data_IF_076446695602
#
_entry.id   IF_076446695602
#
_cell.length_a   1.000
_cell.length_b   1.000
_cell.length_c   1.000
_cell.angle_alpha   90.00
_cell.angle_beta   90.00
_cell.angle_gamma   90.00
#
_symmetry.space_group_name_H-M   'P 1'
#
loop_
_entity.id
_entity.type
_entity.pdbx_description
1 polymer ?
#
# COMPACT_ATOMS: atom_id res chain seq x y z
N UNK A 1 -25.76 -20.42 -86.02
CA UNK A 1 -24.74 -20.31 -86.94
C UNK A 1 -23.39 -20.27 -86.34
N UNK A 2 -22.72 -21.22 -87.51
CA UNK A 2 -21.22 -21.35 -87.60
C UNK A 2 -20.33 -21.18 -85.91
N UNK A 3 -19.43 -22.54 -85.72
CA UNK A 3 -18.34 -23.00 -87.08
C UNK A 3 -17.09 -22.22 -85.94
N UNK A 4 -15.86 -23.26 -85.23
CA UNK A 4 -15.71 -24.70 -85.28
C UNK A 4 -13.96 -24.45 -85.05
N UNK A 5 -13.38 -25.34 -84.47
CA UNK A 5 -13.06 -26.58 -84.61
C UNK A 5 -11.31 -25.91 -83.98
N UNK A 6 -10.11 -26.17 -83.62
CA UNK A 6 -9.62 -27.04 -83.20
C UNK A 6 -8.15 -27.00 -82.18
N UNK A 7 -7.80 -27.64 -81.51
CA UNK A 7 -7.78 -29.17 -82.01
C UNK A 7 -6.20 -30.16 -80.57
N UNK A 8 -6.41 -31.31 -80.58
CA UNK A 8 -5.47 -32.44 -80.12
C UNK A 8 -5.30 -32.17 -78.71
N UNK A 9 -5.14 -33.31 -78.04
CA UNK A 9 -5.01 -34.69 -77.43
C UNK A 9 -3.24 -34.10 -76.74
N UNK A 10 -2.88 -34.84 -75.95
CA UNK A 10 -3.29 -36.10 -74.60
C UNK A 10 -3.22 -35.90 -73.57
N UNK A 11 -3.43 -37.24 -72.99
CA UNK A 11 -2.72 -37.26 -71.97
C UNK A 11 -3.62 -38.65 -70.76
N UNK A 12 -3.22 -39.87 -70.60
CA UNK A 12 -3.37 -40.88 -70.01
C UNK A 12 -4.19 -40.22 -68.53
N UNK A 13 -5.63 -41.20 -68.94
CA UNK A 13 -6.33 -41.09 -66.99
C UNK A 13 -5.58 -42.75 -66.41
N UNK A 14 -5.34 -41.92 -65.22
CA UNK A 14 -5.27 -42.93 -63.65
C UNK A 14 -5.84 -42.12 -62.28
N UNK A 15 -7.10 -42.84 -62.32
CA UNK A 15 -7.86 -42.52 -61.48
C UNK A 15 -6.94 -42.44 -59.75
N UNK A 16 -7.23 -41.70 -59.03
CA UNK A 16 -6.82 -41.05 -57.70
C UNK A 16 -7.69 -40.82 -56.98
N UNK A 17 -8.03 -42.17 -56.08
CA UNK A 17 -9.01 -41.28 -54.92
C UNK A 17 -9.01 -40.65 -54.16
N UNK A 18 -10.13 -39.67 -53.83
CA UNK A 18 -9.87 -38.54 -53.20
C UNK A 18 -10.14 -38.93 -51.54
N UNK A 19 -9.36 -39.74 -50.70
CA UNK A 19 -9.75 -39.74 -49.63
C UNK A 19 -9.66 -38.32 -49.07
N UNK A 20 -10.92 -37.90 -48.52
CA UNK A 20 -11.15 -36.92 -47.72
C UNK A 20 -11.28 -37.24 -46.52
N UNK A 21 -9.95 -37.15 -45.67
CA UNK A 21 -9.53 -37.30 -44.78
C UNK A 21 -9.86 -35.91 -43.79
N UNK A 22 -10.22 -35.73 -42.58
CA UNK A 22 -10.78 -34.77 -41.90
C UNK A 22 -9.64 -34.24 -41.44
N UNK A 23 -9.32 -32.48 -41.71
CA UNK A 23 -8.00 -32.29 -41.49
C UNK A 23 -8.53 -31.89 -40.44
N UNK A 24 -8.03 -32.43 -39.12
CA UNK A 24 -8.04 -31.51 -38.08
C UNK A 24 -7.27 -30.26 -37.67
N UNK A 25 -7.46 -29.37 -37.96
CA UNK A 25 -6.64 -27.88 -37.78
C UNK A 25 -6.04 -27.89 -36.09
N UNK A 26 -5.16 -28.76 -35.78
CA UNK A 26 -4.70 -28.28 -34.96
C UNK A 26 -4.40 -26.76 -35.08
N UNK A 27 -5.13 -26.22 -34.29
CA UNK A 27 -4.64 -24.60 -33.79
C UNK A 27 -3.60 -24.80 -32.46
N UNK A 28 -2.34 -24.85 -33.08
CA UNK A 28 -1.65 -24.35 -31.85
C UNK A 28 -1.95 -23.03 -31.15
N UNK A 29 -2.55 -23.04 -30.32
CA UNK A 29 -2.67 -21.51 -29.80
C UNK A 29 -1.03 -21.15 -29.40
N UNK A 30 -0.49 -20.12 -29.91
CA UNK A 30 0.98 -19.49 -29.59
C UNK A 30 0.57 -19.47 -27.93
N UNK A 31 1.87 -19.30 -26.90
CA UNK A 31 1.79 -19.43 -25.51
C UNK A 31 1.39 -18.13 -25.19
N UNK A 32 0.50 -17.70 -24.93
CA UNK A 32 -0.08 -16.52 -23.93
C UNK A 32 1.09 -16.42 -23.17
N UNK A 33 1.90 -15.27 -23.14
CA UNK A 33 2.64 -15.14 -21.83
C UNK A 33 3.01 -13.45 -22.77
N UNK A 34 2.29 -12.28 -22.89
CA UNK A 34 3.11 -11.22 -22.70
C UNK A 34 2.43 -9.97 -21.50
N UNK A 35 1.44 -10.24 -20.99
CA UNK A 35 0.87 -8.71 -20.18
C UNK A 35 1.96 -8.55 -19.34
N UNK A 36 2.53 -9.55 -18.50
CA UNK A 36 2.93 -8.36 -17.30
C UNK A 36 4.70 -8.21 -17.19
N UNK A 37 5.20 -9.01 -18.07
CA UNK A 37 6.40 -8.14 -19.41
C UNK A 37 6.52 -6.67 -19.77
N UNK A 38 5.16 -6.31 -20.85
CA UNK A 38 4.91 -5.54 -21.47
C UNK A 38 4.36 -4.48 -19.87
N UNK A 39 4.17 -4.89 -19.17
CA UNK A 39 3.54 -4.25 -18.18
C UNK A 39 5.14 -3.58 -17.10
N UNK A 40 5.79 -4.46 -16.85
CA UNK A 40 7.14 -4.30 -16.35
C UNK A 40 7.75 -3.43 -17.23
N UNK A 41 7.91 -3.56 -18.57
CA UNK A 41 8.85 -1.95 -19.08
C UNK A 41 8.36 -1.12 -19.24
N UNK A 42 6.90 -1.28 -19.01
CA UNK A 42 6.04 -0.12 -18.32
C UNK A 42 6.57 1.30 -17.26
N UNK A 43 7.30 0.27 -16.14
CA UNK A 43 7.14 0.60 -14.86
C UNK A 43 8.37 1.80 -15.12
N UNK A 44 8.29 2.90 -14.52
CA UNK A 44 9.48 3.70 -14.03
C UNK A 44 10.84 3.55 -13.48
N UNK A 45 11.93 4.04 -14.29
CA UNK A 45 13.11 3.22 -14.08
C UNK A 45 13.67 3.63 -12.56
N UNK A 46 13.32 4.94 -12.07
CA UNK A 46 13.85 4.67 -10.25
C UNK A 46 12.95 3.86 -9.79
N UNK A 47 11.80 3.56 -10.36
CA UNK A 47 11.04 2.52 -9.46
C UNK A 47 11.44 1.32 -9.43
N UNK A 48 12.04 0.79 -10.79
CA UNK A 48 12.87 -0.38 -10.86
C UNK A 48 13.98 -0.43 -9.97
N UNK A 49 14.90 0.52 -10.60
CA UNK A 49 15.72 0.73 -9.46
C UNK A 49 15.65 0.30 -7.75
N UNK A 50 14.82 1.17 -7.66
CA UNK A 50 14.23 0.99 -5.66
C UNK A 50 13.55 -0.54 -5.43
N UNK A 51 12.86 -1.06 -6.25
CA UNK A 51 12.80 -2.85 -6.05
C UNK A 51 13.75 -3.61 -6.59
N UNK A 52 14.45 -3.16 -7.40
CA UNK A 52 15.99 -4.44 -7.30
C UNK A 52 16.83 -4.05 -6.34
N UNK A 53 17.28 -2.63 -5.40
CA UNK A 53 17.75 -2.70 -4.33
C UNK A 53 17.31 -2.90 -3.33
N UNK A 54 15.75 -2.41 -2.75
CA UNK A 54 15.46 -2.93 -1.29
C UNK A 54 14.83 -4.30 -1.64
N UNK A 55 14.47 -4.65 -2.67
CA UNK A 55 13.70 -5.95 -2.54
C UNK A 55 14.27 -7.07 -3.44
N UNK A 56 15.34 -6.72 -3.69
CA UNK A 56 16.27 -7.89 -4.83
C UNK A 56 14.66 -8.83 -5.79
N UNK A 57 14.08 -8.10 -5.83
CA UNK A 57 13.16 -9.01 -6.93
C UNK A 57 13.29 -7.98 -8.21
N UNK A 58 12.96 -8.65 -9.65
CA UNK A 58 12.74 -8.01 -10.78
C UNK A 58 11.19 -7.58 -10.90
N UNK A 59 11.18 -6.35 -11.75
CA UNK A 59 9.72 -5.92 -12.07
C UNK A 59 9.01 -6.92 -12.20
N UNK A 60 9.03 -7.97 -12.94
CA UNK A 60 7.94 -8.82 -13.29
C UNK A 60 7.25 -9.48 -11.69
N UNK A 61 8.56 -9.97 -11.56
CA UNK A 61 8.06 -10.32 -9.94
C UNK A 61 7.76 -9.43 -9.05
N UNK A 62 7.88 -8.46 -9.00
CA UNK A 62 7.00 -7.00 -7.93
C UNK A 62 5.54 -7.24 -8.13
N UNK A 63 5.46 -6.97 -9.89
CA UNK A 63 3.78 -6.86 -10.32
C UNK A 63 2.96 -8.08 -10.18
N UNK A 64 3.68 -9.20 -10.27
CA UNK A 64 3.14 -10.79 -10.15
C UNK A 64 2.50 -10.88 -8.40
N UNK A 65 3.58 -10.50 -7.76
CA UNK A 65 3.34 -9.98 -6.13
C UNK A 65 2.54 -9.41 -5.86
N UNK A 66 2.45 -8.42 -6.16
CA UNK A 66 1.48 -7.37 -5.85
C UNK A 66 0.30 -7.92 -6.57
N UNK A 67 0.08 -8.16 -7.85
CA UNK A 67 -1.41 -8.92 -7.98
C UNK A 67 -1.41 -10.23 -7.07
N UNK A 68 -0.97 -11.00 -7.07
CA UNK A 68 -1.33 -12.03 -6.19
C UNK A 68 -1.60 -11.54 -4.44
N UNK A 69 -1.11 -10.58 -4.14
CA UNK A 69 -1.98 -10.28 -2.97
C UNK A 69 -2.63 -9.78 -2.95
N UNK A 70 -3.44 -8.81 -4.04
CA UNK A 70 -4.46 -8.60 -4.36
C UNK A 70 -5.97 -9.80 -4.03
N UNK A 71 -5.33 -10.76 -4.59
CA UNK A 71 -6.23 -11.93 -5.35
C UNK A 71 -6.46 -12.54 -3.87
N UNK A 72 -5.05 -12.80 -3.15
CA UNK A 72 -5.46 -12.81 -1.45
C UNK A 72 -6.28 -12.14 -0.69
N UNK A 73 -5.62 -10.73 -0.93
CA UNK A 73 -7.13 -9.53 -0.40
C UNK A 73 -8.63 -9.87 -0.34
N UNK A 74 -8.71 -10.60 -1.86
CA UNK A 74 -10.46 -10.53 -2.42
C UNK A 74 -10.50 -11.73 -1.43
N UNK A 75 -10.01 -12.71 -1.94
CA UNK A 75 -10.49 -14.20 -0.93
C UNK A 75 -10.72 -14.00 0.57
N UNK A 76 -9.59 -13.39 1.08
CA UNK A 76 -9.62 -12.83 2.85
C UNK A 76 -11.30 -12.01 2.94
N UNK A 77 -11.80 -11.53 2.19
CA UNK A 77 -13.05 -10.86 2.17
C UNK A 77 -13.93 -11.99 2.20
N UNK A 78 -14.14 -12.62 1.34
CA UNK A 78 -14.98 -14.09 1.03
C UNK A 78 -14.95 -14.59 2.54
N UNK A 79 -13.96 -15.17 2.54
CA UNK A 79 -13.45 -16.05 3.01
C UNK A 79 -13.83 -16.00 4.65
N UNK A 80 -13.65 -14.72 5.14
CA UNK A 80 -14.01 -14.41 6.66
C UNK A 80 -15.82 -14.53 6.82
N UNK A 81 -16.50 -14.22 5.92
CA UNK A 81 -17.87 -14.18 5.72
C UNK A 81 -18.45 -16.14 5.98
N UNK A 82 -18.01 -16.76 4.72
CA UNK A 82 -17.88 -18.26 4.60
C UNK A 82 -17.05 -18.83 6.07
N UNK A 83 -16.40 -18.73 5.84
CA UNK A 83 -15.46 -19.92 7.30
C UNK A 83 -14.98 -19.68 8.50
N UNK A 84 -15.66 -18.50 9.01
CA UNK A 84 -15.12 -17.89 10.04
C UNK A 84 -14.68 -18.62 11.41
N UNK A 85 -15.06 -20.13 11.39
CA UNK A 85 -14.53 -20.75 12.29
C UNK A 85 -13.17 -21.38 11.98
N UNK A 86 -12.33 -21.42 11.03
CA UNK A 86 -11.93 -21.95 10.47
C UNK A 86 -10.71 -20.96 9.67
N UNK A 87 -11.34 -20.06 9.31
CA UNK A 87 -10.12 -18.69 8.50
C UNK A 87 -9.35 -18.10 9.51
N UNK A 88 -7.92 -18.30 9.77
CA UNK A 88 -7.27 -17.81 9.93
C UNK A 88 -5.78 -16.87 9.44
N UNK A 89 -6.51 -15.91 7.97
CA UNK A 89 -5.51 -15.27 7.69
C UNK A 89 -5.17 -15.77 6.02
N UNK A 90 -4.75 -14.40 5.43
CA UNK A 90 -3.84 -14.36 4.29
C UNK A 90 -2.62 -13.65 3.92
N UNK A 91 -1.73 -14.72 3.67
CA UNK A 91 -0.42 -13.75 3.38
C UNK A 91 0.61 -14.41 2.46
N UNK A 92 1.60 -13.49 1.81
CA UNK A 92 2.55 -13.99 1.23
C UNK A 92 3.66 -14.27 1.53
N UNK A 93 4.42 -15.37 1.85
CA UNK A 93 5.59 -15.89 2.03
C UNK A 93 7.00 -15.11 1.76
N UNK A 94 8.35 -15.46 2.30
CA UNK A 94 8.99 -15.20 2.01
C UNK A 94 9.51 -15.18 0.43
N UNK A 95 9.18 -16.45 -0.12
CA UNK A 95 9.12 -16.79 -1.41
C UNK A 95 8.37 -16.69 -2.32
N UNK A 96 7.63 -15.37 -1.73
CA UNK A 96 6.44 -15.05 -2.70
C UNK A 96 4.84 -15.74 -3.31
N UNK A 97 5.13 -17.19 -2.43
CA UNK A 97 3.77 -18.18 -2.34
C UNK A 97 2.23 -17.36 -1.50
N UNK A 98 1.20 -17.49 -2.26
CA UNK A 98 0.22 -17.61 -1.31
C UNK A 98 -0.65 -18.51 -0.42
N UNK A 99 -0.46 -17.76 0.35
CA UNK A 99 -0.90 -19.24 1.97
C UNK A 99 -2.14 -18.37 2.06
N UNK A 100 -3.09 -19.44 2.58
CA UNK A 100 -4.33 -19.27 3.38
C UNK A 100 -3.98 -20.18 4.61
N UNK A 101 -4.17 -19.58 5.76
CA UNK A 101 -3.87 -19.82 7.22
C UNK A 101 -5.42 -19.99 7.60
N UNK A 102 -5.50 -21.95 7.67
CA UNK A 102 -6.59 -22.35 8.65
C UNK A 102 -6.06 -22.95 9.55
N UNK A 103 -7.66 -22.61 10.82
CA UNK A 103 -7.34 -23.31 12.00
C UNK A 103 -8.35 -24.59 12.29
N UNK A 104 -8.66 -25.28 13.01
CA UNK A 104 -9.23 -26.48 13.49
C UNK A 104 -10.94 -25.63 13.53
N UNK A 105 -12.15 -26.19 12.92
CA UNK A 105 -13.07 -25.44 12.88
C UNK A 105 -14.25 -26.53 12.22
N UNK A 106 -15.69 -25.87 12.45
CA UNK A 106 -16.40 -27.00 12.05
C UNK A 106 -16.73 -26.40 10.36
N UNK A 107 -15.94 -25.66 9.70
CA UNK A 107 -15.62 -25.20 8.35
C UNK A 107 -14.40 -25.68 7.68
N UNK A 108 -13.58 -26.54 8.71
CA UNK A 108 -11.82 -26.15 7.98
C UNK A 108 -11.98 -26.75 6.52
N UNK A 109 -12.41 -28.45 6.75
CA UNK A 109 -12.73 -28.67 5.14
C UNK A 109 -12.81 -27.97 4.24
N UNK A 110 -14.08 -26.82 4.28
CA UNK A 110 -14.51 -26.30 2.87
C UNK A 110 -13.95 -25.05 2.73
N UNK A 111 -12.88 -24.51 3.82
CA UNK A 111 -11.87 -23.47 3.28
C UNK A 111 -10.83 -24.27 2.80
N UNK A 112 -10.33 -25.27 3.25
CA UNK A 112 -8.98 -25.75 2.55
C UNK A 112 -9.51 -25.93 1.29
N UNK A 113 -10.81 -26.28 1.02
CA UNK A 113 -11.08 -26.55 -0.82
C UNK A 113 -11.38 -25.31 -1.24
N UNK A 114 -12.09 -24.50 -0.68
CA UNK A 114 -11.73 -23.11 -1.43
C UNK A 114 -10.35 -22.27 -1.66
N UNK A 115 -9.34 -22.76 -0.79
CA UNK A 115 -8.27 -22.00 -0.99
C UNK A 115 -7.45 -22.59 -2.28
N UNK A 116 -7.67 -24.14 -1.92
CA UNK A 116 -7.32 -24.95 -3.33
C UNK A 116 -7.84 -24.56 -5.14
N UNK A 117 -8.76 -24.48 -4.32
CA UNK A 117 -10.04 -24.31 -6.05
C UNK A 117 -9.26 -22.31 -6.40
N UNK A 118 -9.12 -21.52 -5.61
CA UNK A 118 -8.36 -20.29 -5.92
C UNK A 118 -6.77 -20.72 -6.21
N UNK A 119 -6.10 -21.62 -6.21
CA UNK A 119 -4.99 -21.87 -6.54
C UNK A 119 -3.83 -21.66 -5.13
N UNK A 120 -4.43 -21.60 -4.31
CA UNK A 120 -3.44 -20.92 -2.78
C UNK A 120 -3.20 -22.14 -2.19
N UNK A 121 -2.03 -21.98 -1.30
CA UNK A 121 -1.29 -22.65 -0.93
C UNK A 121 -2.34 -22.96 0.46
N UNK A 122 -1.96 -23.83 1.32
CA UNK A 122 -2.82 -23.91 2.89
C UNK A 122 -2.02 -23.81 3.80
N UNK A 123 -1.57 -23.53 4.84
CA UNK A 123 -1.04 -23.70 6.00
C UNK A 123 -2.07 -23.83 7.37
N UNK A 124 -1.72 -25.24 7.88
CA UNK A 124 -2.68 -25.26 9.20
C UNK A 124 -2.01 -24.39 10.25
N UNK A 125 -2.95 -23.72 11.21
CA UNK A 125 -2.19 -22.78 12.24
C UNK A 125 -3.66 -23.10 13.51
N UNK A 126 -2.93 -22.78 14.98
CA UNK A 126 -3.52 -22.99 16.01
C UNK A 126 -4.73 -22.38 16.30
N UNK A 127 -4.87 -21.06 15.78
CA UNK A 127 -6.34 -20.52 15.49
C UNK A 127 -6.60 -19.43 14.88
N UNK A 128 -8.16 -19.49 14.43
CA UNK A 128 -9.16 -18.61 13.70
C UNK A 128 -8.50 -17.15 13.98
N UNK A 129 -9.02 -16.25 13.09
CA UNK A 129 -8.97 -14.99 12.93
C UNK A 129 -9.79 -14.13 13.67
N UNK A 130 -10.88 -14.88 13.88
CA UNK A 130 -11.84 -14.56 15.06
C UNK A 130 -11.66 -15.12 16.31
N UNK A 131 -11.30 -15.77 16.54
CA UNK A 131 -10.71 -16.20 17.70
C UNK A 131 -9.28 -15.03 18.16
N UNK A 132 -8.27 -14.93 17.39
CA UNK A 132 -7.24 -13.61 17.63
C UNK A 132 -8.32 -12.54 18.00
N UNK A 133 -8.94 -11.87 17.20
CA UNK A 133 -9.70 -10.86 17.35
C UNK A 133 -10.27 -10.80 18.52
N UNK A 134 -10.81 -12.06 18.75
CA UNK A 134 -11.53 -12.09 20.41
C UNK A 134 -10.64 -11.59 21.57
N UNK A 135 -9.57 -12.11 21.26
CA UNK A 135 -8.37 -12.38 22.45
C UNK A 135 -8.00 -10.61 22.53
N UNK A 136 -7.83 -9.99 21.20
CA UNK A 136 -7.58 -8.87 20.84
C UNK A 136 -8.30 -7.50 21.81
N UNK A 137 -9.65 -8.22 21.36
CA UNK A 137 -10.60 -7.16 22.33
C UNK A 137 -10.29 -7.43 24.09
N UNK A 138 -10.21 -8.43 23.96
CA UNK A 138 -10.17 -9.11 25.56
C UNK A 138 -8.90 -8.02 26.24
N UNK A 139 -7.69 -8.18 25.33
CA UNK A 139 -6.43 -7.32 25.89
C UNK A 139 -6.74 -5.93 25.82
N UNK A 140 -7.45 -4.91 25.14
CA UNK A 140 -7.99 -3.90 24.89
C UNK A 140 -9.01 -3.36 26.23
N UNK A 141 -9.91 -4.44 26.62
CA UNK A 141 -10.83 -4.13 27.62
C UNK A 141 -9.77 -4.65 29.26
N UNK A 142 -8.95 -5.52 28.94
CA UNK A 142 -7.78 -5.54 29.88
C UNK A 142 -7.15 -4.11 30.00
N UNK A 143 -6.36 -3.74 29.19
CA UNK A 143 -5.81 -2.13 29.17
C UNK A 143 -6.52 -0.82 29.32
N UNK A 144 -7.45 -1.48 29.48
CA UNK A 144 -8.67 -0.08 29.87
C UNK A 144 -8.57 -0.06 31.19
N UNK A 145 -8.54 -1.40 32.11
CA UNK A 145 -8.76 -1.17 33.74
C UNK A 145 -7.15 -1.24 34.08
N UNK A 146 -5.96 -1.24 33.88
CA UNK A 146 -4.68 -0.91 34.01
C UNK A 146 -4.51 0.59 34.38
N UNK A 147 -3.92 0.84 35.42
CA UNK A 147 -3.03 1.68 35.84
C UNK A 147 -2.63 2.60 34.57
N UNK A 148 -2.40 3.80 34.26
CA UNK A 148 -1.51 4.82 33.56
C UNK A 148 -0.22 3.89 33.26
N UNK A 149 0.69 3.77 34.11
CA UNK A 149 2.20 3.65 34.67
C UNK A 149 2.15 1.81 33.94
N UNK A 150 1.43 1.00 33.44
CA UNK A 150 1.26 -0.34 32.89
C UNK A 150 0.81 0.16 31.50
N UNK A 151 -0.57 0.76 31.41
CA UNK A 151 -1.03 0.76 30.10
C UNK A 151 -0.23 1.55 28.81
N UNK A 152 0.57 2.54 29.60
CA UNK A 152 1.52 3.32 28.89
C UNK A 152 2.40 2.32 28.39
N UNK A 153 3.31 1.62 28.81
CA UNK A 153 4.00 0.28 28.43
C UNK A 153 3.79 0.09 27.03
N UNK A 154 2.24 -0.18 27.00
CA UNK A 154 1.87 -0.81 25.54
C UNK A 154 1.81 0.61 24.50
N UNK A 155 2.68 0.28 23.69
CA UNK A 155 2.85 1.17 22.59
C UNK A 155 1.97 0.66 21.31
N UNK A 156 2.07 -0.38 21.15
CA UNK A 156 1.02 -0.86 20.10
C UNK A 156 0.37 -2.10 20.05
N UNK A 157 -0.80 -3.22 19.68
CA UNK A 157 -1.38 -4.12 19.57
C UNK A 157 -1.21 -4.95 18.07
N UNK A 158 -0.89 -5.53 17.85
CA UNK A 158 -1.70 -6.47 16.00
C UNK A 158 -1.48 -8.09 16.44
N UNK A 159 -2.34 -8.49 15.20
CA UNK A 159 -2.44 -10.18 15.46
C UNK A 159 -1.55 -9.86 14.44
N UNK A 160 -0.28 -11.15 14.41
CA UNK A 160 0.58 -12.00 13.75
C UNK A 160 -0.46 -13.37 13.29
N UNK A 161 -0.81 -13.12 11.99
CA UNK A 161 -1.62 -14.04 11.06
C UNK A 161 -0.36 -14.86 10.50
N UNK A 162 1.08 -14.41 11.26
CA UNK A 162 2.07 -15.59 10.08
C UNK A 162 2.52 -16.41 11.28
N UNK A 163 2.74 -16.00 12.37
CA UNK A 163 2.70 -16.91 13.33
C UNK A 163 1.69 -17.16 14.43
N UNK A 164 0.76 -17.00 14.29
CA UNK A 164 -0.73 -16.82 14.33
C UNK A 164 -0.26 -16.98 16.17
N UNK A 165 -0.41 -15.17 16.54
CA UNK A 165 -0.69 -14.79 17.62
C UNK A 165 -1.27 -13.96 17.57
N UNK A 166 -1.21 -13.08 18.79
CA UNK A 166 -1.11 -11.65 19.15
C UNK A 166 0.51 -11.25 19.63
N UNK A 167 1.00 -10.47 18.61
CA UNK A 167 2.12 -9.23 19.55
C UNK A 167 2.16 -7.86 20.02
N UNK A 168 2.14 -7.65 21.38
CA UNK A 168 2.38 -6.31 21.91
C UNK A 168 3.75 -5.52 22.06
N UNK A 169 3.46 -4.35 21.22
CA UNK A 169 4.78 -3.66 21.04
C UNK A 169 5.20 -2.62 22.62
N UNK A 170 5.97 -2.70 23.23
CA UNK A 170 6.22 -2.32 24.37
C UNK A 170 7.50 -1.51 24.65
N UNK A 171 7.85 -0.40 25.34
CA UNK A 171 8.58 0.16 25.72
C UNK A 171 10.21 -0.62 26.33
N UNK A 172 9.58 -1.39 27.02
CA UNK A 172 10.49 -2.01 28.01
C UNK A 172 9.82 -3.89 27.59
N UNK A 173 10.27 -4.60 27.17
CA UNK A 173 9.34 -6.21 27.23
C UNK A 173 9.56 -7.23 28.39
N UNK A 174 10.89 -6.52 29.18
CA UNK A 174 10.91 -7.48 30.50
C UNK A 174 9.97 -6.54 31.94
N UNK A 175 9.56 -5.79 31.93
CA UNK A 175 8.56 -4.86 32.66
C UNK A 175 7.42 -5.56 32.72
N UNK A 176 6.59 -6.02 31.45
CA UNK A 176 4.78 -6.27 31.59
C UNK A 176 4.52 -7.69 32.14
N UNK A 177 3.69 -7.88 33.21
CA UNK A 177 3.04 -9.08 33.78
C UNK A 177 2.11 -9.44 32.84
N UNK A 178 1.74 -10.36 32.10
CA UNK A 178 1.13 -10.51 31.30
C UNK A 178 0.04 -11.58 31.50
N UNK A 179 -1.43 -10.72 31.52
CA UNK A 179 -2.45 -11.90 32.31
C UNK A 179 -2.50 -13.32 31.64
N UNK A 180 -2.43 -14.24 32.11
CA UNK A 180 -2.83 -15.81 32.00
C UNK A 180 -2.83 -16.37 30.47
N UNK A 181 -4.58 -15.62 29.76
CA UNK A 181 -4.68 -15.86 28.81
C UNK A 181 -3.67 -14.81 27.82
N UNK A 182 -3.00 -14.02 28.25
CA UNK A 182 -1.54 -13.37 26.69
C UNK A 182 -0.43 -14.30 26.99
N UNK A 183 -0.41 -15.46 27.91
CA UNK A 183 0.75 -15.93 28.10
C UNK A 183 1.19 -16.85 26.64
N UNK A 184 0.19 -17.05 25.40
CA UNK A 184 0.80 -16.82 23.67
C UNK A 184 1.27 -15.50 23.22
N UNK A 185 1.15 -14.15 24.24
CA UNK A 185 1.17 -13.25 23.13
C UNK A 185 3.04 -13.13 23.46
N UNK A 186 3.61 -12.62 22.23
CA UNK A 186 4.53 -12.16 22.15
C UNK A 186 4.67 -10.51 21.92
N UNK A 187 5.52 -9.94 23.37
CA UNK A 187 5.96 -8.87 23.41
C UNK A 187 7.51 -8.57 22.80
N UNK A 188 7.44 -7.36 21.76
CA UNK A 188 8.74 -7.24 21.21
C UNK A 188 8.96 -5.49 21.82
N UNK A 189 10.05 -5.22 22.09
CA UNK A 189 10.35 -4.06 22.67
C UNK A 189 10.88 -3.53 20.99
N UNK A 190 9.94 -2.01 21.06
CA UNK A 190 9.96 -0.70 20.11
C UNK A 190 10.17 0.47 20.53
N UNK A 191 10.88 1.40 19.90
CA UNK A 191 11.24 2.79 20.97
C UNK A 191 10.35 3.15 20.04
N UNK A 192 9.81 4.54 20.93
CA UNK A 192 8.57 5.57 20.69
C UNK A 192 8.55 5.81 19.54
N UNK A 193 7.76 5.77 18.61
CA UNK A 193 7.68 6.75 17.14
C UNK A 193 7.46 8.28 17.25
N UNK A 194 8.62 8.70 16.81
CA UNK A 194 8.35 10.27 17.32
C UNK A 194 7.18 11.25 16.41
N UNK A 195 6.95 12.27 16.86
CA UNK A 195 5.84 13.02 16.49
C UNK A 195 6.74 13.65 15.12
N UNK A 196 6.49 14.00 13.97
CA UNK A 196 6.54 14.71 12.80
C UNK A 196 7.33 16.44 13.34
N UNK A 197 8.79 16.68 12.85
CA UNK A 197 9.47 17.57 13.05
C UNK A 197 8.74 18.80 12.33
N UNK A 198 9.11 20.07 12.13
CA UNK A 198 9.35 21.08 11.43
C UNK A 198 10.81 20.60 10.61
N UNK A 199 10.82 20.31 8.66
CA UNK A 199 11.85 20.33 8.54
C UNK A 199 12.77 21.78 7.86
N UNK A 200 13.69 22.16 8.33
CA UNK A 200 14.65 23.72 8.19
C UNK A 200 15.25 23.08 6.31
N UNK A 201 15.43 21.77 6.20
CA UNK A 201 16.35 21.72 4.99
C UNK A 201 15.51 21.67 3.82
N UNK A 202 15.80 22.19 2.87
CA UNK A 202 15.46 21.64 1.50
C UNK A 202 16.40 20.87 0.08
N UNK A 203 16.31 19.37 -0.38
CA UNK A 203 16.99 19.13 -1.51
C UNK A 203 15.70 19.62 -2.67
N UNK A 204 16.40 19.86 -3.23
CA UNK A 204 15.40 19.63 -4.83
C UNK A 204 15.61 18.41 -5.38
N UNK A 205 14.16 18.54 -5.85
CA UNK A 205 13.83 16.96 -6.85
C UNK A 205 14.15 17.75 -8.37
N UNK A 206 14.68 17.53 -8.99
CA UNK A 206 14.92 18.19 -10.17
C UNK A 206 13.98 17.42 -11.20
N UNK A 207 12.94 18.50 -12.25
CA UNK A 207 12.14 18.05 -13.34
C UNK A 207 12.69 16.88 -14.39
N UNK A 208 11.74 16.19 -14.84
CA UNK A 208 10.59 16.40 -16.17
C UNK A 208 9.09 15.94 -16.08
N UNK A 209 8.36 16.90 -16.05
CA UNK A 209 6.65 16.37 -16.44
C UNK A 209 6.00 18.02 -16.60
N UNK A 210 4.75 17.86 -17.01
CA UNK A 210 4.33 19.04 -17.46
C UNK A 210 4.66 20.44 -16.41
N UNK A 211 5.09 21.81 -16.96
CA UNK A 211 5.49 22.72 -16.20
C UNK A 211 5.22 23.57 -14.33
N UNK A 212 3.99 22.79 -14.53
CA UNK A 212 3.01 22.81 -13.46
C UNK A 212 2.48 21.66 -12.01
N UNK A 213 2.25 20.56 -13.14
CA UNK A 213 1.33 19.48 -12.98
C UNK A 213 2.13 19.09 -11.38
N UNK A 214 1.24 18.71 -10.04
CA UNK A 214 1.24 18.18 -8.93
C UNK A 214 0.55 17.09 -8.26
N UNK A 215 1.88 15.97 -8.52
CA UNK A 215 1.86 14.65 -8.69
C UNK A 215 1.54 13.88 -7.26
N UNK A 216 1.29 12.85 -7.00
CA UNK A 216 1.43 12.35 -5.72
C UNK A 216 3.44 11.98 -5.21
N UNK A 217 3.68 12.60 -4.20
CA UNK A 217 4.98 12.53 -4.05
C UNK A 217 5.67 13.71 -4.03
N UNK A 218 5.29 13.94 -4.27
CA UNK A 218 5.47 15.65 -5.11
C UNK A 218 5.89 16.56 -3.32
N UNK A 219 6.04 17.29 -2.89
CA UNK A 219 6.78 18.03 -1.72
C UNK A 219 5.60 19.40 -1.71
N UNK A 220 5.06 19.25 -0.76
CA UNK A 220 3.57 20.75 -0.39
C UNK A 220 4.56 20.94 0.50
N UNK A 221 4.18 22.80 1.23
CA UNK A 221 4.21 23.34 2.49
C UNK A 221 2.37 23.08 3.15
N UNK A 222 2.11 23.58 4.31
CA UNK A 222 0.87 24.00 4.95
C UNK A 222 1.54 24.76 5.80
N UNK A 223 0.67 25.94 5.97
CA UNK A 223 0.90 26.91 6.92
C UNK A 223 -0.89 27.13 7.10
N UNK A 224 -0.50 27.42 8.52
CA UNK A 224 -2.49 26.86 9.65
C UNK A 224 -1.98 27.42 11.47
N UNK A 225 -2.33 28.17 11.62
CA UNK A 225 -2.15 28.34 13.25
C UNK A 225 -1.06 28.90 13.87
N UNK A 226 -0.15 29.63 12.57
CA UNK A 226 0.79 30.09 13.18
C UNK A 226 2.21 29.14 12.72
N UNK A 227 1.65 27.91 12.18
CA UNK A 227 2.74 26.77 12.31
C UNK A 227 3.14 26.67 10.51
N UNK A 228 4.28 26.14 10.26
CA UNK A 228 4.46 25.69 8.86
C UNK A 228 5.18 24.40 8.98
N UNK A 229 4.39 23.20 7.78
CA UNK A 229 4.89 22.20 7.48
C UNK A 229 5.33 21.66 6.43
N UNK A 230 6.44 20.85 5.90
CA UNK A 230 6.31 20.13 4.98
C UNK A 230 5.67 18.92 5.21
N UNK A 231 5.33 18.23 4.01
CA UNK A 231 5.04 17.16 3.43
C UNK A 231 5.23 16.45 1.84
N UNK A 232 4.84 15.42 2.07
CA UNK A 232 4.69 15.15 0.71
C UNK A 232 3.01 15.03 0.12
N UNK A 233 2.74 15.37 -1.05
CA UNK A 233 1.43 14.79 -1.85
C UNK A 233 1.34 13.35 -1.84
N UNK A 234 -0.18 13.14 -1.05
CA UNK A 234 -0.35 11.56 -1.19
C UNK A 234 -1.18 11.55 -2.60
N UNK A 235 -1.99 10.80 -2.75
CA UNK A 235 -3.21 10.52 -3.90
C UNK A 235 -4.00 11.74 -4.90
N UNK A 236 -3.90 11.99 -5.61
CA UNK A 236 -4.97 13.18 -6.28
C UNK A 236 -6.47 12.19 -6.87
N UNK A 237 -7.30 12.80 -6.53
CA UNK A 237 -9.01 12.07 -6.48
C UNK A 237 -9.61 13.41 -6.95
N UNK A 238 -10.89 12.89 -6.65
CA UNK A 238 -11.94 13.77 -6.64
C UNK A 238 -12.89 13.47 -5.45
N UNK A 239 -13.24 14.92 -5.06
CA UNK A 239 -14.33 14.96 -4.13
C UNK A 239 -15.82 14.48 -4.35
N UNK A 240 -16.91 14.54 -3.31
CA UNK A 240 -17.81 14.21 -4.46
C UNK A 240 -19.20 15.43 -5.28
N UNK A 241 -18.54 16.02 -5.62
CA UNK A 241 -18.74 17.50 -6.70
C UNK A 241 -17.91 17.12 -7.76
N UNK A 242 -16.95 16.13 -7.86
CA UNK A 242 -16.06 15.81 -8.81
C UNK A 242 -14.58 17.04 -9.02
N UNK A 243 -14.90 18.15 -8.09
CA UNK A 243 -13.36 18.46 -7.71
C UNK A 243 -12.38 18.23 -7.62
N UNK A 244 -11.12 18.83 -7.76
CA UNK A 244 -9.78 17.76 -7.17
C UNK A 244 -9.32 18.31 -6.10
N UNK A 245 -8.82 16.95 -5.53
CA UNK A 245 -8.71 17.02 -4.29
C UNK A 245 -7.48 16.52 -4.20
N UNK A 246 -6.15 16.51 -3.28
CA UNK A 246 -5.24 15.31 -2.90
C UNK A 246 -5.47 14.80 -1.55
N UNK A 247 -5.21 13.43 -1.74
CA UNK A 247 -5.41 12.45 0.09
C UNK A 247 -3.92 12.63 0.69
N UNK A 248 -3.62 13.34 1.21
CA UNK A 248 -2.48 12.99 2.15
C UNK A 248 -2.41 12.77 3.92
N UNK A 249 -1.18 12.78 4.81
CA UNK A 249 -1.30 12.30 6.17
C UNK A 249 -2.69 13.83 6.85
N UNK A 250 -2.62 13.13 7.64
CA UNK A 250 -3.64 14.46 8.75
C UNK A 250 -2.53 15.44 9.38
N UNK A 251 -1.77 14.36 10.45
CA UNK A 251 -0.70 15.44 10.96
C UNK A 251 0.07 16.62 10.30
N UNK A 252 -0.28 16.61 8.30
CA UNK A 252 0.47 17.43 7.80
C UNK A 252 -0.19 18.87 7.72
N UNK A 253 -1.45 18.85 8.50
CA UNK A 253 -1.93 20.07 8.72
C UNK A 253 -2.01 20.18 10.29
N UNK A 254 -1.35 21.86 10.23
CA UNK A 254 -1.22 21.61 11.49
C UNK A 254 -1.84 23.30 12.16
N UNK A 255 -3.00 23.10 11.31
CA UNK A 255 -4.35 23.67 12.44
C UNK A 255 -5.78 22.51 11.67
N UNK A 256 -5.79 21.10 12.27
CA UNK A 256 -6.74 20.36 12.53
C UNK A 256 -7.70 20.70 12.80
N UNK A 257 -8.27 21.56 13.58
CA UNK A 257 -9.71 21.86 14.12
C UNK A 257 -10.31 22.92 12.86
N UNK A 258 -9.65 23.30 12.41
CA UNK A 258 -10.09 24.17 11.46
C UNK A 258 -10.24 23.78 9.98
N UNK A 259 -9.91 22.94 9.85
CA UNK A 259 -10.32 21.79 8.64
C UNK A 259 -11.83 22.27 8.33
N UNK A 260 -11.77 22.52 6.86
CA UNK A 260 -13.34 22.77 6.38
C UNK A 260 -13.87 24.29 6.54
N UNK A 261 -13.23 25.07 7.57
CA UNK A 261 -13.76 26.59 7.74
C UNK A 261 -12.94 27.27 6.95
N UNK A 262 -13.28 28.85 7.24
CA UNK A 262 -12.63 29.67 7.04
C UNK A 262 -10.65 30.38 7.16
N UNK A 263 -10.91 29.46 8.14
CA UNK A 263 -9.76 29.36 9.14
C UNK A 263 -8.69 27.85 8.43
N UNK A 264 -9.28 27.17 7.56
CA UNK A 264 -8.42 26.29 7.48
C UNK A 264 -7.08 26.74 7.11
N UNK A 265 -6.29 25.05 7.68
CA UNK A 265 -4.68 25.29 6.97
C UNK A 265 -4.70 25.61 5.60
N UNK A 266 -3.81 26.57 4.54
CA UNK A 266 -3.62 26.48 3.30
C UNK A 266 -2.35 25.62 3.14
N UNK A 267 -2.43 25.36 1.72
CA UNK A 267 -1.51 24.40 0.85
C UNK A 267 -0.73 25.04 -0.17
N UNK A 268 0.47 24.57 0.01
CA UNK A 268 1.57 25.79 -1.19
C UNK A 268 2.09 24.54 -1.92
N UNK A 269 2.11 25.09 -2.88
CA UNK A 269 3.49 24.39 -4.17
C UNK A 269 5.08 24.75 -3.27
N UNK A 270 5.58 23.84 -3.26
CA UNK A 270 7.20 24.07 -3.08
C UNK A 270 8.03 24.46 -4.15
N UNK A 271 8.86 25.61 -4.35
CA UNK A 271 9.57 25.71 -5.48
C UNK A 271 11.28 26.42 -4.96
N UNK A 272 12.40 26.21 -5.68
CA UNK A 272 13.49 26.38 -5.45
C UNK A 272 13.53 27.57 -4.71
N UNK A 273 13.95 27.96 -3.30
CA UNK A 273 14.21 28.71 -2.59
C UNK A 273 12.93 29.22 -1.62
N UNK A 274 11.76 28.57 -1.57
CA UNK A 274 11.11 28.66 -0.53
C UNK A 274 9.69 28.35 -0.55
N UNK A 275 8.41 28.67 -0.23
CA UNK A 275 6.77 28.31 -0.52
C UNK A 275 6.16 29.02 -1.84
N UNK A 276 6.19 28.57 -2.95
CA UNK A 276 6.15 28.89 -4.25
C UNK A 276 4.03 29.25 -4.31
N UNK A 277 3.12 28.91 -4.73
CA UNK A 277 1.64 29.66 -4.69
C UNK A 277 1.23 28.49 -4.19
N UNK A 278 0.12 29.30 -3.29
CA UNK A 278 -0.84 28.27 -2.80
C UNK A 278 -1.94 27.74 -3.74
N UNK A 279 -1.83 26.44 -3.35
CA UNK A 279 -2.56 25.08 -4.35
C UNK A 279 -4.51 24.90 -4.01
N UNK A 280 -4.25 24.99 -2.73
CA UNK A 280 -5.35 24.54 -1.92
C UNK A 280 -5.65 25.20 -0.83
N UNK A 281 -6.64 24.23 0.25
CA UNK A 281 -7.06 24.20 1.25
C UNK A 281 -7.20 23.02 2.04
N UNK A 282 -7.05 22.72 3.42
CA UNK A 282 -7.43 21.32 4.37
C UNK A 282 -8.98 21.48 4.67
N UNK A 283 -9.81 20.29 3.35
CA UNK A 283 -10.99 20.13 3.40
C UNK A 283 -11.39 19.84 4.51
N UNK A 284 -10.72 18.81 5.20
CA UNK A 284 -11.06 17.99 6.22
C UNK A 284 -9.74 16.68 6.66
N UNK A 285 -9.83 17.10 7.72
CA UNK A 285 -8.60 16.37 8.59
C UNK A 285 -8.86 15.15 9.56
N UNK A 286 -8.59 14.27 9.76
CA UNK A 286 -8.66 13.04 10.78
C UNK A 286 -7.01 13.07 11.40
N UNK A 287 -7.00 12.63 12.41
CA UNK A 287 -6.01 12.23 13.52
C UNK A 287 -6.81 11.19 14.44
N UNK A 288 -8.07 10.93 15.00
CA UNK A 288 -7.97 10.43 15.56
C UNK A 288 -8.01 8.19 15.47
N UNK A 289 -8.35 7.93 14.24
CA UNK A 289 -8.39 6.52 14.27
C UNK A 289 -7.26 6.35 12.62
N UNK A 290 -7.91 6.94 12.09
CA UNK A 290 -6.89 7.16 10.51
C UNK A 290 -6.48 8.63 10.63
N UNK A 291 -4.85 8.64 9.79
CA UNK A 291 -3.91 10.19 9.83
C UNK A 291 -3.80 9.79 8.42
N UNK A 292 -4.90 11.02 8.48
CA UNK A 292 -5.38 11.87 6.55
C UNK A 292 -6.23 13.21 6.19
N UNK A 293 -5.49 13.66 5.71
CA UNK A 293 -6.59 14.69 5.60
C UNK A 293 -6.80 15.10 4.02
N UNK A 294 -7.60 15.60 3.38
CA UNK A 294 -7.95 15.67 2.07
C UNK A 294 -7.75 17.08 1.85
N UNK A 295 -7.02 17.72 0.80
CA UNK A 295 -6.88 18.63 -0.01
C UNK A 295 -7.65 19.38 -0.81
N UNK A 296 -8.04 20.32 -0.64
CA UNK A 296 -9.10 20.99 -1.79
C UNK A 296 -8.23 21.17 -2.73
N UNK A 297 -8.51 21.35 -4.14
CA UNK A 297 -7.66 22.31 -4.67
C UNK A 297 -8.32 23.69 -5.16
N UNK A 298 -7.42 24.64 -5.11
CA UNK A 298 -8.06 26.11 -5.51
C UNK A 298 -8.72 26.27 -6.94
N UNK A 299 -9.31 26.70 -7.62
CA UNK A 299 -10.04 27.13 -8.48
C UNK A 299 -8.75 27.25 -9.95
N UNK A 300 -7.99 28.21 -9.50
CA UNK A 300 -6.97 28.42 -10.06
C UNK A 300 -5.46 27.35 -10.29
N UNK A 301 -6.02 26.38 -9.44
CA UNK A 301 -4.79 25.61 -9.10
C UNK A 301 -5.25 24.04 -9.52
N UNK A 302 -6.71 23.99 -10.11
CA UNK A 302 -7.19 22.65 -9.94
C UNK A 302 -6.13 21.33 -10.85
N UNK A 303 -6.63 22.25 -12.21
CA UNK A 303 -5.72 21.70 -13.05
C UNK A 303 -4.36 20.78 -12.82
N UNK A 304 -3.62 21.17 -11.79
CA UNK A 304 -2.53 20.91 -11.20
C UNK A 304 -2.76 19.39 -11.20
N UNK A 305 -3.71 19.10 -10.51
CA UNK A 305 -4.21 17.74 -9.69
C UNK A 305 -5.27 16.88 -10.54
N UNK A 306 -5.77 17.10 -11.67
CA UNK A 306 -6.21 16.59 -12.47
C UNK A 306 -5.62 15.34 -13.28
N UNK A 307 -4.98 14.83 -12.53
CA UNK A 307 -3.88 13.50 -12.93
C UNK A 307 -4.19 12.44 -12.18
N UNK A 308 -3.79 10.69 -12.26
CA UNK A 308 -3.29 10.26 -11.67
C UNK A 308 -2.02 9.43 -11.30
N UNK A 309 -0.61 10.33 -11.44
CA UNK A 309 0.51 10.01 -11.71
C UNK A 309 1.04 9.81 -10.30
N UNK A 310 1.88 9.43 -9.70
CA UNK A 310 3.11 9.37 -9.13
C UNK A 310 4.33 9.70 -9.40
N UNK A 311 5.16 11.13 -8.41
CA UNK A 311 6.71 11.38 -9.12
C UNK A 311 7.35 10.21 -8.93
N UNK A 312 8.06 10.23 -10.24
CA UNK A 312 9.38 9.80 -10.45
C UNK A 312 10.17 10.96 -11.32
N UNK A 313 11.27 11.44 -10.31
CA UNK A 313 12.40 12.36 -10.47
C UNK A 313 12.96 11.88 -11.61
N UNK A 314 12.95 13.14 -12.22
CA UNK A 314 13.33 12.91 -14.07
C UNK A 314 12.84 12.14 -15.38
N UNK A 315 11.51 11.40 -14.50
CA UNK A 315 11.09 10.57 -15.49
C UNK A 315 9.86 10.10 -15.94
N UNK A 316 8.89 9.57 -16.78
CA UNK A 316 7.63 9.48 -16.70
C UNK A 316 6.67 9.12 -15.33
N UNK A 317 5.47 9.79 -14.83
CA UNK A 317 4.94 9.09 -13.56
C UNK A 317 4.64 7.98 -13.75
N UNK A 318 4.77 7.50 -12.74
CA UNK A 318 3.80 5.59 -12.68
C UNK A 318 2.17 6.06 -12.58
N UNK A 319 1.65 5.85 -13.33
CA UNK A 319 0.16 6.31 -13.45
C UNK A 319 -0.62 4.78 -12.68
N UNK A 320 -1.01 5.77 -11.44
CA UNK A 320 -2.09 4.96 -10.64
C UNK A 320 -3.32 4.17 -11.70
N UNK A 321 -3.47 2.91 -11.35
CA UNK A 321 -4.51 2.17 -12.20
C UNK A 321 -5.90 1.71 -11.44
N UNK A 322 -5.78 1.56 -10.52
CA UNK A 322 -6.40 1.03 -9.13
C UNK A 322 -6.12 1.34 -7.44
N UNK A 323 -7.02 1.22 -6.79
CA UNK A 323 -6.81 0.77 -5.27
C UNK A 323 -6.74 -0.40 -5.04
N UNK A 324 -6.04 -0.90 -4.06
CA UNK A 324 -5.77 -1.89 -2.95
C UNK A 324 -5.41 -2.46 -1.53
N UNK A 325 -5.80 -3.38 -1.35
CA UNK A 325 -5.43 -3.82 0.09
C UNK A 325 -4.31 -4.30 0.58
N UNK A 326 -3.41 -3.87 1.71
CA UNK A 326 -2.30 -4.31 2.64
C UNK A 326 -2.53 -5.65 2.89
N UNK A 327 -1.33 -6.75 2.26
CA UNK A 327 -1.23 -8.12 2.36
C UNK A 327 -0.08 -8.04 3.22
N UNK A 328 -0.03 -8.72 4.26
CA UNK A 328 1.71 -8.93 4.65
C UNK A 328 1.92 -10.00 3.93
N UNK A 329 3.49 -9.67 3.68
CA UNK A 329 4.80 -10.21 2.87
C UNK A 329 4.24 -9.61 1.21
N UNK A 330 3.71 -9.25 0.94
CA UNK A 330 3.35 -8.55 -0.39
C UNK A 330 4.05 -6.87 -0.38
N UNK A 331 4.84 -7.06 -1.45
CA UNK A 331 6.17 -5.86 -2.27
C UNK A 331 4.99 -4.62 -2.02
N UNK A 332 5.50 -3.77 -1.76
CA UNK A 332 5.42 -2.42 -1.72
C UNK A 332 6.50 -1.31 -1.88
N UNK A 333 5.86 -0.21 -2.53
CA UNK A 333 6.46 1.06 -2.74
C UNK A 333 6.07 2.24 -2.20
N UNK A 334 7.18 3.13 -1.82
CA UNK A 334 6.51 4.60 -1.46
C UNK A 334 7.34 5.63 -2.00
N UNK A 335 6.82 6.53 -2.87
CA UNK A 335 7.53 7.82 -3.26
C UNK A 335 6.96 8.89 -2.12
N UNK A 336 8.28 9.90 -1.77
CA UNK A 336 8.09 10.82 -1.07
C UNK A 336 9.18 12.04 -1.23
N UNK A 337 8.95 13.53 -0.56
CA UNK A 337 9.38 14.37 -0.87
C UNK A 337 11.54 13.81 -0.34
N UNK A 338 11.63 13.28 0.58
CA UNK A 338 13.14 12.81 1.46
C UNK A 338 13.61 11.65 0.68
N UNK A 339 13.21 10.89 1.31
CA UNK A 339 14.00 9.63 0.45
C UNK A 339 13.55 9.49 -0.70
N UNK A 340 12.41 10.19 -1.86
CA UNK A 340 11.93 9.33 -2.95
C UNK A 340 11.10 7.88 -3.07
N UNK A 341 11.93 7.22 -3.96
CA UNK A 341 11.71 5.56 -3.92
C UNK A 341 12.38 5.18 -2.70
N UNK A 342 11.62 4.28 -1.78
CA UNK A 342 12.08 3.30 -0.94
C UNK A 342 10.97 1.94 -1.08
N UNK A 343 11.21 0.91 -1.17
CA UNK A 343 10.99 0.07 -0.99
C UNK A 343 10.84 -1.43 -0.19
N UNK A 344 10.17 -2.11 0.04
CA UNK A 344 10.07 -3.09 1.38
C UNK A 344 8.76 -3.91 1.10
N UNK A 345 8.59 -4.83 1.93
CA UNK A 345 7.35 -5.48 2.63
C UNK A 345 5.91 -4.91 3.48
N UNK A 346 5.25 -5.53 3.47
CA UNK A 346 4.41 -5.09 4.26
C UNK A 346 4.05 -6.11 5.33
N UNK A 347 4.49 -5.76 6.59
CA UNK A 347 5.03 -6.36 7.64
C UNK A 347 3.62 -6.71 8.79
N UNK A 348 2.53 -5.82 8.67
CA UNK A 348 1.41 -6.12 9.44
C UNK A 348 0.20 -5.24 9.04
N UNK A 349 -0.79 -5.77 9.03
CA UNK A 349 -2.09 -4.83 8.93
C UNK A 349 -3.55 -4.84 10.20
N UNK A 350 -4.10 -3.82 10.26
CA UNK A 350 -5.04 -4.04 11.02
C UNK A 350 -4.18 -3.43 12.42
N UNK A 351 -3.02 -2.84 12.60
CA UNK A 351 -2.00 -2.69 13.60
C UNK A 351 -3.08 -1.16 14.26
N UNK A 352 -3.07 -1.32 15.43
CA UNK A 352 -3.24 -0.16 16.73
C UNK A 352 -1.91 -0.25 17.35
N UNK A 353 -1.13 1.47 16.85
CA UNK A 353 0.39 1.89 17.03
C UNK A 353 0.09 3.30 17.68
N UNK A 354 0.86 3.53 18.87
CA UNK A 354 0.72 5.23 19.70
C UNK A 354 2.34 5.60 18.64
N UNK A 355 1.99 6.78 18.72
CA UNK A 355 2.71 7.53 17.58
C UNK A 355 2.64 8.98 18.23
N UNK A 356 3.71 9.24 18.95
CA UNK A 356 3.86 10.87 19.77
C UNK A 356 2.37 10.44 20.85
N UNK A 357 1.90 11.71 20.58
CA UNK A 357 0.37 11.25 21.69
C UNK A 357 -0.86 10.94 20.78
N UNK A 358 -1.31 10.32 19.81
CA UNK A 358 -1.88 10.22 19.13
C UNK A 358 -1.92 8.64 18.57
N UNK A 359 -2.88 7.63 18.21
CA UNK A 359 -2.78 6.58 18.09
C UNK A 359 -3.51 6.58 16.92
N UNK A 360 -2.66 5.54 16.11
CA UNK A 360 -3.17 4.64 14.59
C UNK A 360 -4.07 3.63 14.96
N UNK A 361 -5.09 3.68 14.54
CA UNK A 361 -6.01 2.58 14.60
C UNK A 361 -6.02 2.23 13.04
N UNK A 362 -6.28 0.64 12.56
CA UNK A 362 -6.27 -0.05 11.52
C UNK A 362 -5.19 0.45 10.54
N UNK A 363 -3.79 0.51 11.22
CA UNK A 363 -2.78 1.05 10.32
C UNK A 363 -2.35 -0.58 9.65
N UNK A 364 -1.45 -0.23 8.52
CA UNK A 364 -0.54 -1.39 8.43
C UNK A 364 1.12 -0.52 8.47
N UNK A 365 1.75 -1.62 8.55
CA UNK A 365 3.28 -1.30 8.23
C UNK A 365 4.32 -1.87 7.54
N UNK A 366 5.06 -1.37 7.04
CA UNK A 366 5.66 -2.01 6.24
C UNK A 366 7.81 -2.15 6.64
N UNK A 367 8.26 -2.41 5.79
CA UNK A 367 9.59 -2.69 6.01
C UNK A 367 10.61 -1.88 5.44
N UNK A 368 9.82 -0.79 4.99
CA UNK A 368 11.00 0.40 4.27
C UNK A 368 10.96 1.54 4.82
N UNK A 369 12.33 2.09 4.47
CA UNK A 369 12.96 3.28 5.45
C UNK A 369 11.82 4.30 4.53
N UNK A 370 11.29 5.36 5.42
CA UNK A 370 10.70 6.69 5.34
C UNK A 370 11.30 7.97 6.70
N UNK A 371 11.72 8.95 5.89
CA UNK A 371 12.26 9.82 6.63
C UNK A 371 10.89 10.42 6.90
N UNK A 372 11.76 11.94 7.99
CA UNK A 372 11.04 13.45 8.11
C UNK A 372 10.68 14.05 6.59
N UNK A 373 9.14 14.23 6.35
CA UNK A 373 8.99 14.84 4.98
C UNK A 373 8.24 14.27 3.93
N UNK A 374 8.74 12.47 4.11
CA UNK A 374 8.23 11.44 3.36
C UNK A 374 6.46 11.00 3.94
N UNK A 375 5.95 11.99 4.96
CA UNK A 375 4.51 12.03 5.60
C UNK A 375 3.67 12.40 4.56
N UNK A 376 2.47 11.83 4.08
CA UNK A 376 1.95 11.87 3.13
C UNK A 376 1.67 11.23 1.40
N UNK A 377 3.23 10.81 1.77
CA UNK A 377 3.78 10.34 0.33
C UNK A 377 3.10 9.35 0.15
N UNK A 378 3.18 8.78 -1.59
CA UNK A 378 1.93 7.52 -1.59
C UNK A 378 2.86 6.44 -1.49
N UNK A 379 2.08 5.02 -1.06
CA UNK A 379 2.19 3.65 -1.18
C UNK A 379 1.63 3.18 -2.06
N UNK A 380 2.36 2.39 -2.97
CA UNK A 380 1.61 1.82 -3.76
C UNK A 380 2.20 -0.08 -4.02
N UNK A 381 1.53 -0.52 -4.24
CA UNK A 381 1.94 -1.88 -4.58
C UNK A 381 1.16 -2.42 -6.53
N UNK A 382 2.29 -2.69 -7.03
CA UNK A 382 2.00 -2.86 -8.54
C UNK A 382 1.98 -1.02 -9.20
N UNK A 383 0.93 -0.92 -9.35
CA UNK A 383 0.77 0.41 -10.52
C UNK A 383 -1.07 0.83 -9.21
N UNK A 384 -1.19 0.08 -8.27
CA UNK A 384 -2.38 0.53 -7.26
C UNK A 384 -2.08 0.83 -6.07
N UNK A 385 -2.62 2.27 -5.91
CA UNK A 385 -3.01 3.06 -4.70
C UNK A 385 -3.02 1.97 -3.31
N UNK A 386 -2.30 1.63 -2.20
CA UNK A 386 -2.38 0.70 -1.38
C UNK A 386 -2.91 1.64 -0.07
N UNK A 387 -1.64 3.05 0.06
CA UNK A 387 -2.13 4.30 1.64
C UNK A 387 -1.19 4.75 1.79
N UNK A 388 -1.23 5.59 2.53
CA UNK A 388 -0.72 6.85 2.59
C UNK A 388 0.48 6.92 3.61
N UNK A 389 1.85 7.53 3.45
CA UNK A 389 2.79 7.60 4.87
C UNK A 389 2.42 8.40 6.38
N UNK A 390 2.46 7.65 7.05
CA UNK A 390 1.93 8.28 8.45
C UNK A 390 3.67 8.43 9.15
N UNK A 391 4.34 7.18 9.33
CA UNK A 391 4.83 7.43 10.64
C UNK A 391 6.50 6.43 10.45
N UNK A 392 6.94 6.67 10.80
CA UNK A 392 8.34 6.15 11.07
C UNK A 392 9.23 5.81 12.20
N UNK A 393 9.56 4.92 12.77
CA UNK A 393 10.56 4.49 13.63
C UNK A 393 11.97 5.07 13.83
N UNK A 394 12.29 5.54 12.03
CA UNK A 394 13.32 5.78 12.05
C UNK A 394 13.75 7.41 11.10
N UNK A 395 12.43 8.01 11.29
CA UNK A 395 12.07 9.29 10.89
C UNK A 395 12.90 10.42 11.16
N UNK A 396 13.59 10.48 12.27
CA UNK A 396 14.96 11.42 12.27
C UNK A 396 15.94 11.06 12.36
N UNK A 397 16.21 10.12 11.25
CA UNK A 397 17.58 9.97 11.26
C UNK A 397 18.44 10.71 9.59
N UNK A 398 18.89 11.63 9.14
CA UNK A 398 19.48 12.01 7.74
C UNK A 398 19.00 11.56 7.18
N UNK A 399 19.72 10.23 6.75
CA UNK A 399 19.66 9.01 5.52
C UNK A 399 19.23 8.03 5.90
N UNK A 400 18.33 6.90 4.92
CA UNK A 400 18.35 6.05 5.33
C UNK A 400 19.44 4.82 5.09
N UNK A 401 20.47 5.00 4.71
CA UNK A 401 21.70 4.23 5.11
C UNK A 401 22.30 4.50 6.42
N UNK A 402 22.27 5.73 7.47
CA UNK A 402 22.21 5.57 8.37
C UNK A 402 21.41 5.33 9.35
N UNK A 403 19.83 5.08 9.39
CA UNK A 403 18.87 4.44 9.56
C UNK A 403 19.11 3.08 10.23
N UNK A 404 19.29 2.37 8.69
CA UNK A 404 19.58 0.92 8.41
C UNK A 404 20.64 0.31 9.27
N UNK A 405 22.04 0.98 9.34
CA UNK A 405 22.77 0.85 10.18
C UNK A 405 22.53 0.83 11.66
N UNK A 406 21.88 1.85 12.21
CA UNK A 406 21.59 1.73 13.66
C UNK A 406 20.56 1.10 14.14
N UNK A 407 19.60 0.82 13.15
CA UNK A 407 18.58 -0.30 13.42
C UNK A 407 18.67 -1.82 13.36
N UNK A 408 20.21 -2.17 12.71
CA UNK A 408 20.91 -3.36 12.85
C UNK A 408 21.67 -3.62 14.10
N UNK A 409 21.99 -2.48 14.44
CA UNK A 409 23.16 -2.31 15.47
C UNK A 409 22.19 -2.82 16.80
N UNK A 410 20.84 -2.40 17.03
CA UNK A 410 19.91 -2.44 17.58
C UNK A 410 18.56 -3.89 17.41
N UNK A 411 19.24 -4.93 16.33
CA UNK A 411 18.41 -5.64 16.50
C UNK A 411 17.11 -5.74 15.95
N UNK A 412 17.01 -3.77 14.95
CA UNK A 412 15.51 -3.55 14.92
C UNK A 412 15.86 -3.48 12.92
N UNK A 413 14.72 -3.02 12.58
CA UNK A 413 14.52 -2.53 11.02
C UNK A 413 13.57 -1.96 11.08
N UNK A 414 13.97 -0.74 9.87
CA UNK A 414 13.00 0.07 9.27
C UNK A 414 11.57 0.02 9.83
N UNK A 415 10.90 1.03 9.69
CA UNK A 415 9.58 0.70 9.82
C UNK A 415 8.68 1.38 9.09
N UNK A 416 7.80 1.77 8.44
CA UNK A 416 6.94 2.79 7.98
C UNK A 416 5.44 1.88 8.17
N UNK A 417 4.48 3.12 9.14
CA UNK A 417 3.42 2.84 9.51
C UNK A 417 2.71 3.91 8.53
N UNK A 418 1.79 2.98 8.19
CA UNK A 418 1.10 4.17 7.39
C UNK A 418 -0.62 3.25 6.78
N UNK A 419 -1.51 4.87 6.92
CA UNK A 419 -3.24 4.01 6.67
C UNK A 419 -3.40 4.12 4.84
N UNK A 420 -4.58 2.85 5.30
CA UNK A 420 -4.91 2.25 4.09
C UNK A 420 -5.47 3.49 2.95
N UNK A 421 -5.57 3.25 1.86
CA UNK A 421 -6.01 4.29 1.02
C UNK A 421 -7.86 4.07 1.24
N UNK A 422 -8.51 2.85 1.23
CA UNK A 422 -9.30 2.00 1.01
C UNK A 422 -10.29 2.37 2.56
N UNK A 423 -9.34 2.50 3.20
CA UNK A 423 -9.88 2.77 4.50
C UNK A 423 -10.28 4.21 4.76
N UNK A 424 -9.66 5.22 4.25
CA UNK A 424 -10.19 6.66 3.83
C UNK A 424 -10.98 6.81 3.04
N UNK A 425 -11.07 5.81 1.74
CA UNK A 425 -12.22 6.06 0.99
C UNK A 425 -13.69 5.45 1.54
N UNK A 426 -13.50 4.15 2.33
CA UNK A 426 -14.68 4.23 3.49
C UNK A 426 -15.24 5.13 4.56
N UNK A 427 -14.59 5.81 4.64
CA UNK A 427 -14.38 7.38 5.75
C UNK A 427 -15.26 8.46 4.95
N UNK A 428 -15.20 8.29 3.54
CA UNK A 428 -15.38 9.58 2.94
C UNK A 428 -16.13 9.34 1.56
N UNK A 429 -17.54 9.11 1.81
CA UNK A 429 -18.67 8.42 0.74
C UNK A 429 -18.43 10.44 -0.13
N UNK A 430 -18.35 9.52 -1.62
CA UNK A 430 -17.97 10.65 -3.07
C UNK A 430 -16.58 10.94 -3.16
N UNK A 431 -15.49 10.71 -1.99
CA UNK A 431 -14.04 10.67 -2.22
C UNK A 431 -13.69 9.27 -3.16
N UNK A 432 -12.43 9.90 -4.39
CA UNK A 432 -12.31 8.93 -5.07
C UNK A 432 -10.33 9.36 -5.18
N UNK A 433 -10.21 8.05 -5.50
CA UNK A 433 -8.63 8.09 -6.10
C UNK A 433 -9.20 8.19 -7.77
N UNK A 434 -8.16 9.05 -8.65
CA UNK A 434 -8.05 9.33 -9.84
C UNK A 434 -7.14 8.37 -10.10
N UNK A 435 -7.77 7.20 -11.27
CA UNK A 435 -6.93 6.01 -11.71
C UNK A 435 -6.84 5.97 -13.38
N UNK A 436 -7.32 7.01 -13.80
CA UNK A 436 -6.84 7.30 -15.15
C UNK A 436 -7.39 8.65 -15.49
#
# INVERSE_FOLDING_TARGET
>A
MRSSIARRAAVFGSAALLLLGPVTASAQADPVEPEVSDQAAALPVELIDAIQRDLALSPDQYLEHAELGQKLAEFAKIARIQFPDAFAGTWLDDAGNAIVGVADGADKDAAVAAAHDAGFQVKDVAQSESSLQAQLKTLDGWLDTQPPAVADLVRGVTIDIVNNGLVLRADNAGGLQLPDFLQGARVVQSPATAAPQPSTDLAPIAEVMPADALLGGDAYGSLGGGIGLRCSLGFNGTDNSGGPVNITAGHCDPNLAAAGTADASEAFALAPGGTGPRVGTFAKTSLDIHDYAIIRADAGAAHRFENNGVRVPGAAPLAITGTADPVVGAPVCKSGLTTGYTCGVVKAVGQTVTVGERTLADSFSTSMCALQGDSGGTIVTGTQALGISSASNVGQYPVCQVADVVTFVLGESPELFATPINAILAENPGLRVRTS
#
